data_IF_922702558077
#
_entry.id   IF_922702558077
#
_cell.length_a   1.000
_cell.length_b   1.000
_cell.length_c   1.000
_cell.angle_alpha   90.00
_cell.angle_beta   90.00
_cell.angle_gamma   90.00
#
_symmetry.space_group_name_H-M   'P 1'
#
loop_
_entity.id
_entity.type
_entity.pdbx_description
1 polymer ?
#
# COMPACT_ATOMS: atom_id res chain seq x y z
N UNK A 1 -11.69 9.54 10.78
CA UNK A 1 -11.15 8.94 9.90
C UNK A 1 -9.99 9.32 9.56
N UNK A 2 -9.33 8.05 9.27
CA UNK A 2 -7.42 8.42 8.74
C UNK A 2 -7.57 8.56 7.36
N UNK A 3 -6.67 9.34 6.69
CA UNK A 3 -6.25 8.80 5.22
C UNK A 3 -4.70 8.14 4.97
N UNK A 4 -4.49 7.31 4.59
CA UNK A 4 -3.02 6.66 4.58
C UNK A 4 -2.54 7.09 3.02
N UNK A 5 -1.27 7.61 2.89
CA UNK A 5 -1.03 8.02 1.21
C UNK A 5 0.51 6.95 1.44
N UNK A 6 0.31 6.09 0.66
CA UNK A 6 1.91 5.18 0.83
C UNK A 6 2.37 5.36 -1.29
N UNK A 7 3.72 6.19 -1.06
CA UNK A 7 4.30 5.74 -2.77
C UNK A 7 5.42 4.82 -2.33
N UNK A 8 5.11 4.22 -3.48
CA UNK A 8 6.27 2.95 -3.67
C UNK A 8 6.86 3.60 -5.29
N UNK A 9 7.99 3.25 -5.54
CA UNK A 9 8.74 2.97 -6.96
C UNK A 9 9.39 2.09 -7.07
N UNK A 10 8.80 0.89 -8.13
CA UNK A 10 8.99 -0.17 -8.57
C UNK A 10 10.73 0.01 -9.71
N UNK A 11 11.20 -0.56 -9.20
CA UNK A 11 12.89 -0.86 -9.60
C UNK A 11 12.55 -2.09 -11.19
N UNK A 12 13.03 -1.71 -12.09
CA UNK A 12 12.97 -2.22 -13.08
C UNK A 12 11.79 -2.67 -14.01
N UNK A 13 11.95 -4.04 -15.08
CA UNK A 13 10.95 -4.32 -15.84
C UNK A 13 9.97 -5.25 -15.27
N UNK A 14 10.44 -5.83 -14.02
CA UNK A 14 9.47 -6.77 -13.65
C UNK A 14 8.19 -6.86 -12.85
N UNK A 15 7.49 -6.58 -14.33
CA UNK A 15 6.07 -6.02 -13.76
C UNK A 15 4.76 -6.84 -13.27
N UNK A 16 5.39 -8.46 -13.82
CA UNK A 16 4.22 -9.31 -13.26
C UNK A 16 4.11 -9.71 -11.92
N UNK A 17 5.23 -10.09 -11.41
CA UNK A 17 5.12 -10.67 -9.79
C UNK A 17 4.33 -9.45 -8.97
N UNK A 18 5.46 -8.10 -9.17
CA UNK A 18 4.84 -6.88 -8.21
C UNK A 18 3.68 -6.46 -8.23
N UNK A 19 2.64 -7.10 -9.75
CA UNK A 19 1.46 -6.62 -9.86
C UNK A 19 0.84 -7.54 -8.97
N UNK A 20 1.00 -8.31 -9.24
CA UNK A 20 0.45 -9.64 -8.36
C UNK A 20 0.56 -9.50 -6.83
N UNK A 21 1.40 -9.23 -6.30
CA UNK A 21 2.06 -8.82 -4.77
C UNK A 21 1.37 -7.84 -4.58
N UNK A 22 1.10 -6.56 -5.29
CA UNK A 22 0.19 -5.01 -4.92
C UNK A 22 -1.21 -5.68 -4.44
N UNK A 23 -2.06 -6.21 -5.95
CA UNK A 23 -2.84 -7.01 -5.78
C UNK A 23 -3.49 -7.55 -4.26
N UNK A 24 -3.04 -8.59 -4.12
CA UNK A 24 -2.68 -9.14 -3.18
C UNK A 24 -2.89 -8.46 -1.75
N UNK A 25 -1.77 -7.47 -1.39
CA UNK A 25 -1.96 -6.66 -0.34
C UNK A 25 -3.50 -5.80 -0.14
N UNK A 26 -3.68 -5.35 -1.65
CA UNK A 26 -4.81 -4.69 -1.65
C UNK A 26 -6.14 -5.23 -1.11
N UNK A 27 -6.54 -6.45 -1.54
CA UNK A 27 -7.29 -7.48 -0.96
C UNK A 27 -7.26 -7.82 0.07
N UNK A 28 -6.22 -7.80 0.69
CA UNK A 28 -5.84 -8.19 1.96
C UNK A 28 -6.15 -6.94 2.66
N UNK A 29 -5.89 -6.03 2.64
CA UNK A 29 -6.34 -4.56 3.22
C UNK A 29 -8.01 -4.65 2.55
N UNK A 30 -8.84 -4.82 2.04
CA UNK A 30 -10.55 -4.68 1.84
C UNK A 30 -10.75 -5.37 2.62
N UNK A 31 -10.38 -6.30 3.39
CA UNK A 31 -11.08 -7.17 4.24
C UNK A 31 -10.69 -6.86 5.72
N UNK A 32 -9.80 -6.47 6.17
CA UNK A 32 -10.11 -5.61 7.21
C UNK A 32 -10.79 -4.72 8.30
N UNK A 33 -10.94 -4.83 9.56
CA UNK A 33 -11.78 -4.24 10.27
C UNK A 33 -11.30 -2.15 9.71
N UNK A 34 -12.41 -1.69 9.48
CA UNK A 34 -12.14 -0.68 9.69
C UNK A 34 -11.62 -0.14 8.23
N UNK A 35 -11.56 -0.40 7.28
CA UNK A 35 -11.31 -0.20 5.76
C UNK A 35 -12.44 0.10 5.44
N UNK A 36 -11.91 1.29 4.70
CA UNK A 36 -13.55 2.01 3.77
C UNK A 36 -12.88 1.85 2.25
N UNK A 37 -12.26 2.64 1.91
CA UNK A 37 -11.72 2.79 0.53
C UNK A 37 -10.45 3.26 0.54
N UNK A 38 -10.14 2.78 -1.03
CA UNK A 38 -8.45 2.93 -1.80
C UNK A 38 -8.81 3.08 -2.58
N UNK A 39 -7.89 3.98 -3.57
CA UNK A 39 -7.06 3.51 -5.13
C UNK A 39 -5.93 3.79 -4.73
N UNK A 40 -5.51 3.03 -6.40
CA UNK A 40 -3.80 3.63 -6.79
C UNK A 40 -4.02 4.14 -7.74
N UNK A 41 -3.20 5.14 -7.48
CA UNK A 41 -2.68 5.88 -9.02
C UNK A 41 -1.35 5.83 -9.08
N UNK A 42 -0.73 6.01 -10.85
CA UNK A 42 0.53 6.19 -11.15
C UNK A 42 0.70 7.20 -11.65
N UNK A 43 2.13 7.78 -11.25
CA UNK A 43 2.51 9.04 -11.78
C UNK A 43 2.71 9.19 -13.37
N UNK A 44 2.20 10.44 -14.17
CA UNK A 44 1.83 10.47 -15.31
C UNK A 44 3.59 10.46 -15.86
N UNK A 45 4.72 10.86 -15.20
CA UNK A 45 5.55 10.76 -15.66
C UNK A 45 6.50 9.65 -15.75
N UNK A 46 5.95 8.63 -14.82
CA UNK A 46 6.60 7.41 -14.04
C UNK A 46 5.24 6.28 -13.62
N UNK A 47 5.51 5.57 -14.93
CA UNK A 47 4.14 4.16 -14.43
C UNK A 47 4.67 3.31 -13.46
N UNK A 48 6.08 3.60 -13.13
CA UNK A 48 6.52 2.61 -11.92
C UNK A 48 6.33 3.09 -10.62
N UNK A 49 6.11 4.58 -10.63
CA UNK A 49 5.70 5.07 -9.61
C UNK A 49 4.22 5.28 -8.80
N UNK A 50 4.01 4.64 -7.92
CA UNK A 50 2.83 4.15 -7.51
C UNK A 50 2.33 5.25 -6.08
N UNK A 51 0.93 5.82 -6.29
CA UNK A 51 0.69 6.88 -5.27
C UNK A 51 -0.66 5.65 -4.78
N UNK A 52 -0.91 4.41 -3.21
CA UNK A 52 -1.94 4.22 -3.07
C UNK A 52 -2.50 5.21 -1.83
N UNK A 53 -3.65 5.31 -1.69
CA UNK A 53 -4.53 6.42 -1.04
C UNK A 53 -5.58 5.38 -0.47
N UNK A 54 -5.51 5.65 1.06
CA UNK A 54 -6.54 4.36 1.65
C UNK A 54 -6.86 5.31 2.66
N UNK A 55 -8.70 4.99 2.73
CA UNK A 55 -9.17 5.58 4.12
C UNK A 55 -9.94 4.80 5.21
N UNK A 56 -9.34 4.65 6.65
CA UNK A 56 -9.85 3.99 7.80
C UNK A 56 -10.90 4.66 8.50
N UNK A 57 -11.32 4.21 9.47
CA UNK A 57 -12.58 4.27 10.15
C UNK A 57 -11.73 4.80 11.55
N UNK A 58 -10.79 4.67 11.97
CA UNK A 58 -10.16 5.39 13.28
C UNK A 58 -8.19 4.99 13.15
N UNK A 59 -7.42 5.39 13.57
CA UNK A 59 -6.22 4.85 13.33
C UNK A 59 -5.65 3.91 14.12
N UNK A 60 -6.90 3.58 15.16
CA UNK A 60 -6.68 2.26 15.83
C UNK A 60 -6.51 0.80 14.69
N UNK A 61 -7.58 1.09 13.67
CA UNK A 61 -8.04 0.12 12.91
C UNK A 61 -6.20 0.47 11.70
N UNK A 62 -6.28 1.15 11.34
CA UNK A 62 -5.18 1.20 10.34
C UNK A 62 -3.75 0.74 11.14
N UNK A 63 -3.41 0.91 12.52
CA UNK A 63 -2.55 0.79 13.37
C UNK A 63 -2.60 -1.21 13.38
N UNK A 64 -4.04 -1.61 13.45
CA UNK A 64 -3.94 -3.29 13.45
C UNK A 64 -3.65 -3.71 12.33
N UNK A 65 -3.94 -3.35 11.27
CA UNK A 65 -3.94 -3.69 9.85
C UNK A 65 -2.19 -2.76 9.48
N UNK A 66 -1.76 -2.51 10.11
CA UNK A 66 0.05 -1.90 9.79
C UNK A 66 0.73 -3.21 10.62
N UNK A 67 0.20 -4.02 11.49
CA UNK A 67 0.66 -4.42 12.36
C UNK A 67 0.68 -6.03 12.30
N UNK A 68 -0.26 -6.09 11.17
CA UNK A 68 -0.72 -7.47 10.20
C UNK A 68 0.30 -8.35 9.89
N UNK A 69 0.27 -9.52 10.19
CA UNK A 69 1.34 -10.72 10.14
C UNK A 69 1.38 -10.62 8.50
N UNK A 70 0.37 -10.95 8.06
CA UNK A 70 0.07 -10.96 6.26
C UNK A 70 0.45 -10.27 5.94
N UNK A 71 0.23 -9.08 6.22
CA UNK A 71 0.46 -8.03 5.63
C UNK A 71 2.12 -7.42 5.47
N UNK A 72 2.61 -7.74 6.91
CA UNK A 72 4.22 -7.82 6.80
C UNK A 72 5.05 -8.65 5.78
N UNK A 73 4.20 -9.59 5.45
CA UNK A 73 5.26 -10.62 5.02
C UNK A 73 4.83 -10.44 3.33
N UNK A 74 3.08 -9.83 3.03
CA UNK A 74 3.21 -9.05 1.95
C UNK A 74 4.11 -8.11 1.40
N UNK A 75 4.41 -7.16 2.35
CA UNK A 75 4.93 -6.46 2.56
C UNK A 75 6.33 -6.44 2.22
N UNK A 76 7.24 -7.47 3.14
CA UNK A 76 8.76 -7.57 2.64
C UNK A 76 8.99 -8.22 1.36
N UNK A 77 8.21 -8.78 0.68
CA UNK A 77 8.40 -9.23 -1.01
C UNK A 77 8.20 -8.67 -1.32
N UNK A 78 6.92 -7.22 -1.43
CA UNK A 78 7.05 -5.91 -2.43
C UNK A 78 8.40 -4.79 -1.91
N UNK A 79 9.23 -5.05 -0.74
CA UNK A 79 10.01 -4.18 -0.78
C UNK A 79 11.35 -4.91 -1.46
N UNK A 80 11.06 -5.78 -1.76
CA UNK A 80 12.41 -6.64 -2.93
C UNK A 80 12.42 -6.17 -4.11
N UNK A 81 11.23 -5.33 -4.56
CA UNK A 81 11.26 -4.65 -6.08
C UNK A 81 11.17 -3.31 -5.92
N UNK A 82 11.27 -2.55 -5.01
CA UNK A 82 11.29 -0.98 -4.57
C UNK A 82 12.89 -1.05 -4.78
N UNK A 83 12.90 0.61 -5.70
CA UNK A 83 14.04 1.41 -5.54
C UNK A 83 14.74 2.07 -4.48
N UNK A 84 13.15 2.79 -3.63
CA UNK A 84 13.28 2.71 -1.99
C UNK A 84 12.43 2.77 -1.46
N UNK A 85 12.88 2.81 -0.16
CA UNK A 85 11.83 2.29 0.71
C UNK A 85 10.32 2.91 0.49
N UNK A 86 9.51 2.28 0.75
CA UNK A 86 8.46 2.70 0.64
C UNK A 86 7.95 4.18 1.65
N UNK A 87 7.26 5.09 0.71
CA UNK A 87 7.02 6.22 2.26
C UNK A 87 5.89 6.35 2.42
N UNK A 88 5.44 6.42 3.65
CA UNK A 88 4.18 6.32 4.34
C UNK A 88 3.54 7.49 5.06
N UNK A 89 2.93 7.98 4.68
CA UNK A 89 2.03 9.61 5.29
C UNK A 89 0.56 9.47 5.99
N UNK A 90 0.34 9.36 7.54
CA UNK A 90 -0.71 9.83 7.20
C UNK A 90 -1.50 10.82 7.98
N UNK A 91 -2.74 11.06 7.50
CA UNK A 91 -3.61 12.51 7.59
C UNK A 91 -5.02 12.14 8.33
N UNK A 92 -5.46 12.86 9.32
CA UNK A 92 -6.71 13.03 9.34
C UNK A 92 -7.27 14.52 9.32
N UNK A 93 -8.88 14.35 9.38
CA UNK A 93 -9.28 15.44 9.14
C UNK A 93 -9.41 16.29 10.81
#
# INVERSE_FOLDING_TARGET
MVKVLLERTIKGKHVTNIVRLLRQIRVLAMQQPGYISGETLHAVEDPNHYLVISTWESLEHWQAWFNNEERRKLQDEIDQHLESPTVMRLFTY
#
